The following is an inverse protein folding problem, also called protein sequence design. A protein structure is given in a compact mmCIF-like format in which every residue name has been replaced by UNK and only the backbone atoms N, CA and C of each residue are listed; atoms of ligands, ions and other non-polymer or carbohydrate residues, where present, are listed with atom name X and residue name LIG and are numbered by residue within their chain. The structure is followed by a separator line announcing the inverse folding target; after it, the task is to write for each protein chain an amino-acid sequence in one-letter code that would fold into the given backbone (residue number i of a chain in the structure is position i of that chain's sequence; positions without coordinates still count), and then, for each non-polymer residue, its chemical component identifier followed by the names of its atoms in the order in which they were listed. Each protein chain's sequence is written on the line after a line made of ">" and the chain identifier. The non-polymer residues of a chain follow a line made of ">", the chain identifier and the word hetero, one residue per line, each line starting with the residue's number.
data_IF_140197071279
#
_entry.id   IF_140197071279
#
_cell.length_a   1.000
_cell.length_b   1.000
_cell.length_c   1.000
_cell.angle_alpha   90.00
_cell.angle_beta   90.00
_cell.angle_gamma   90.00
#
_symmetry.space_group_name_H-M   'P 1'
#
loop_
_entity.id
_entity.type
_entity.pdbx_description
1 polymer ?
#
# COMPACT_ATOMS: atom_id res chain seq x y z
N UNK A 1 5.94 13.75 -15.69
CA UNK A 1 5.08 12.62 -16.61
C UNK A 1 6.08 11.33 -16.83
N UNK A 2 5.31 10.20 -17.21
CA UNK A 2 6.17 9.27 -17.53
C UNK A 2 6.46 9.06 -19.19
N UNK A 3 7.45 8.61 -19.36
CA UNK A 3 8.52 8.56 -20.55
C UNK A 3 7.63 7.74 -21.65
N UNK A 4 7.54 6.44 -20.78
CA UNK A 4 6.71 5.31 -21.47
C UNK A 4 5.32 4.96 -21.77
N UNK A 5 4.81 5.50 -20.67
CA UNK A 5 3.01 5.16 -20.93
C UNK A 5 3.16 4.91 -19.57
N UNK A 6 1.93 5.20 -19.04
CA UNK A 6 1.29 4.15 -17.55
C UNK A 6 0.89 2.33 -17.85
N UNK A 7 0.70 2.64 -19.30
CA UNK A 7 0.08 1.14 -19.96
C UNK A 7 1.31 -0.11 -19.58
N UNK A 8 2.64 0.36 -19.91
CA UNK A 8 4.28 -0.31 -19.61
C UNK A 8 4.49 -0.51 -18.03
N UNK A 9 3.94 0.19 -17.60
CA UNK A 9 4.10 0.21 -16.10
C UNK A 9 3.42 0.08 -15.10
N UNK A 10 1.83 -0.56 -15.80
CA UNK A 10 0.62 -1.19 -14.89
C UNK A 10 0.76 -1.88 -13.61
N UNK A 11 1.60 -3.27 -14.08
CA UNK A 11 2.22 -4.35 -13.41
C UNK A 11 2.97 -3.52 -11.98
N UNK A 12 3.80 -2.48 -12.39
CA UNK A 12 4.79 -2.32 -11.13
C UNK A 12 3.83 -1.24 -10.21
N UNK A 13 2.57 -0.60 -10.85
CA UNK A 13 2.01 0.38 -10.10
C UNK A 13 0.92 -0.25 -9.77
N UNK A 14 0.36 -1.38 -9.96
CA UNK A 14 -0.78 -1.96 -9.11
C UNK A 14 0.48 -2.32 -8.02
N UNK A 15 1.66 -2.96 -7.98
CA UNK A 15 2.28 -3.73 -6.90
C UNK A 15 2.48 -2.69 -5.85
N UNK A 16 2.98 -1.73 -5.95
CA UNK A 16 3.79 -0.62 -5.49
C UNK A 16 2.03 -0.51 -4.54
N UNK A 17 1.18 0.11 -5.17
CA UNK A 17 0.28 0.26 -4.58
C UNK A 17 -0.56 -0.52 -3.33
N UNK A 18 0.17 -1.97 -3.43
CA UNK A 18 0.19 -2.73 -2.30
C UNK A 18 0.76 -2.70 -1.06
N UNK A 19 1.92 -2.82 -1.75
CA UNK A 19 3.32 -3.35 -1.22
C UNK A 19 3.50 -1.91 0.07
N UNK A 20 3.58 -0.76 -0.55
CA UNK A 20 4.32 0.80 -0.24
C UNK A 20 2.85 1.06 1.16
N UNK A 21 1.60 1.07 1.07
CA UNK A 21 0.79 1.45 2.02
C UNK A 21 1.02 0.12 3.20
N UNK A 22 0.89 -1.71 3.24
CA UNK A 22 1.19 -2.28 3.83
C UNK A 22 2.86 -2.04 4.18
N UNK A 23 3.60 -2.28 3.89
CA UNK A 23 5.20 -1.84 4.53
C UNK A 23 4.92 -0.54 5.56
N UNK A 24 4.54 0.32 4.86
CA UNK A 24 4.55 1.87 5.98
C UNK A 24 3.61 1.50 7.16
N UNK A 25 2.74 0.64 7.19
CA UNK A 25 1.57 0.83 8.03
C UNK A 25 2.35 -0.59 9.72
N UNK A 26 2.81 -1.39 8.71
CA UNK A 26 3.59 -2.50 10.18
C UNK A 26 4.61 -1.44 10.38
N UNK A 27 5.66 -0.64 9.59
CA UNK A 27 6.68 -0.04 10.74
C UNK A 27 5.83 1.07 11.74
N UNK A 28 4.49 1.96 11.57
CA UNK A 28 3.66 2.39 12.09
C UNK A 28 3.51 1.91 13.76
N UNK A 29 2.97 0.61 12.85
CA UNK A 29 2.22 0.00 14.16
C UNK A 29 3.38 -0.29 15.07
N UNK A 30 4.67 -0.87 14.61
CA UNK A 30 5.79 -0.51 15.54
C UNK A 30 6.08 -0.17 16.52
N UNK A 31 6.44 1.31 15.57
CA UNK A 31 6.93 2.64 16.41
C UNK A 31 5.61 2.95 17.50
N UNK A 32 4.71 3.06 17.21
CA UNK A 32 3.23 2.72 18.40
C UNK A 32 3.08 2.18 19.21
N UNK A 33 3.80 0.94 18.98
CA UNK A 33 3.90 -0.21 19.83
C UNK A 33 5.21 0.31 20.97
N UNK A 34 6.27 0.42 20.62
CA UNK A 34 7.45 1.43 21.08
C UNK A 34 6.78 2.19 21.96
N UNK A 35 5.88 3.62 21.72
CA UNK A 35 6.00 4.44 22.34
C UNK A 35 4.79 3.76 23.06
N UNK A 36 3.72 2.99 23.22
CA UNK A 36 2.98 2.12 24.17
C UNK A 36 1.86 3.10 24.34
N UNK A 37 1.05 3.55 25.69
CA UNK A 37 0.41 3.84 24.96
C UNK A 37 0.28 5.50 24.52
N UNK A 38 1.11 6.22 25.02
CA UNK A 38 1.66 7.67 24.31
C UNK A 38 1.08 7.29 22.34
N UNK A 39 1.77 5.93 22.01
CA UNK A 39 1.59 6.29 20.78
C UNK A 39 0.46 6.19 19.93
N UNK A 40 -0.65 5.85 20.67
CA UNK A 40 -2.24 5.71 20.51
C UNK A 40 -2.66 7.42 20.64
N UNK A 41 -2.15 8.33 21.56
CA UNK A 41 -2.33 9.26 21.77
C UNK A 41 -2.62 10.78 20.47
N UNK A 42 -3.20 11.52 20.97
CA UNK A 42 -3.36 12.33 20.00
C UNK A 42 -1.93 13.58 20.27
N UNK A 43 -1.32 13.27 21.09
CA UNK A 43 0.39 14.22 21.20
C UNK A 43 1.24 13.74 20.40
N UNK A 44 0.92 12.55 19.83
CA UNK A 44 1.65 11.81 18.59
C UNK A 44 1.17 12.15 17.39
N UNK A 45 2.14 11.92 15.71
CA UNK A 45 1.13 12.22 14.61
C UNK A 45 0.67 10.78 14.18
N UNK A 46 1.40 9.44 15.26
CA UNK A 46 1.36 8.19 14.77
C UNK A 46 0.10 7.69 14.90
N UNK A 47 -1.23 7.86 15.42
CA UNK A 47 -2.39 6.81 15.60
C UNK A 47 -2.87 8.02 14.35
N UNK A 48 -2.71 8.94 13.85
CA UNK A 48 -3.25 9.18 12.05
C UNK A 48 -2.54 8.94 11.55
N UNK A 49 -0.98 8.40 11.28
CA UNK A 49 -0.50 8.14 10.26
C UNK A 49 -0.94 6.99 10.34
N UNK A 50 -1.26 6.17 10.87
CA UNK A 50 -1.86 4.65 11.48
C UNK A 50 -3.52 4.22 10.64
N UNK A 51 -3.86 5.28 10.99
CA UNK A 51 -5.46 5.85 9.68
C UNK A 51 -4.87 6.00 8.65
N UNK A 52 -4.42 6.80 7.87
CA UNK A 52 -4.15 7.33 6.51
C UNK A 52 -3.93 6.20 6.17
N UNK A 53 -2.65 5.45 6.31
CA UNK A 53 -1.95 4.30 5.95
C UNK A 53 -3.01 3.06 5.69
N UNK A 54 -3.51 2.66 6.60
CA UNK A 54 -4.80 1.80 6.37
C UNK A 54 -6.19 2.20 5.23
N UNK A 55 -6.39 3.87 5.42
CA UNK A 55 -7.08 4.19 4.25
C UNK A 55 -6.51 3.97 3.20
N UNK A 56 -5.14 3.97 2.87
CA UNK A 56 -4.52 4.07 1.49
C UNK A 56 -4.35 2.66 0.85
N UNK A 57 -4.84 1.56 1.55
CA UNK A 57 -5.30 0.01 1.05
C UNK A 57 -6.83 -0.04 0.76
N UNK A 58 -7.17 1.19 0.77
CA UNK A 58 -8.86 1.15 -0.09
C UNK A 58 -8.71 2.19 -0.79
N UNK A 59 -8.38 3.48 -0.51
CA UNK A 59 -8.52 4.10 -1.51
C UNK A 59 -7.79 4.47 -2.71
N UNK A 60 -8.70 4.69 -4.08
CA UNK A 60 -8.15 4.41 -5.21
C UNK A 60 -8.75 2.95 -5.80
N UNK A 61 -8.28 2.09 -5.12
CA UNK A 61 -9.12 0.68 -4.92
C UNK A 61 -8.44 -0.20 -4.04
N UNK A 62 -9.07 -1.36 -3.45
CA UNK A 62 -8.75 -1.89 -2.50
C UNK A 62 -7.71 -3.00 -2.73
N UNK A 63 -6.63 -3.12 -2.01
CA UNK A 63 -5.06 -4.59 -2.38
C UNK A 63 -5.95 -5.10 -2.98
N UNK A 64 -6.93 -6.06 -2.97
CA UNK A 64 -7.73 -7.36 -3.52
C UNK A 64 -8.05 -7.13 -5.02
N UNK A 65 -8.06 -5.56 -5.57
CA UNK A 65 -8.85 -5.08 -6.79
C UNK A 65 -7.06 -5.20 -7.52
N UNK A 66 -5.96 -4.63 -7.04
CA UNK A 66 -4.82 -4.62 -7.44
C UNK A 66 -3.94 -6.17 -7.67
N UNK A 67 -4.62 -6.67 -6.39
CA UNK A 67 -4.01 -8.13 -6.76
C UNK A 67 -4.62 -9.30 -7.93
N UNK A 68 -5.75 -8.91 -8.17
CA UNK A 68 -6.61 -9.65 -9.37
C UNK A 68 -5.84 -8.68 -10.77
N UNK A 69 -5.40 -7.87 -10.67
CA UNK A 69 -4.86 -7.10 -12.30
C UNK A 69 -3.66 -7.73 -12.11
N UNK A 70 -2.99 -7.97 -11.21
CA UNK A 70 -1.77 -8.57 -11.01
C UNK A 70 -1.63 -10.00 -11.59
N UNK A 71 -2.60 -10.72 -10.60
CA UNK A 71 -2.74 -12.23 -11.37
C UNK A 71 -2.61 -12.35 -12.68
N UNK A 72 -3.71 -11.05 -13.34
CA UNK A 72 -3.92 -11.19 -14.59
C UNK A 72 -3.17 -11.09 -15.79
N UNK A 73 -2.12 -10.20 -15.52
CA UNK A 73 -1.24 -9.90 -16.12
C UNK A 73 -0.46 -11.27 -15.90
N UNK A 74 0.00 -11.60 -14.63
CA UNK A 74 1.19 -12.90 -14.66
C UNK A 74 0.83 -14.28 -15.48
N UNK A 75 -0.44 -14.38 -15.34
CA UNK A 75 -1.19 -15.28 -16.24
C UNK A 75 -1.18 -15.48 -17.58
N UNK A 76 -1.21 -14.20 -17.89
CA UNK A 76 -1.41 -14.07 -19.49
C UNK A 76 0.39 -13.79 -19.84
N UNK A 77 1.33 -14.14 -19.36
CA UNK A 77 2.53 -13.72 -19.36
C UNK A 77 3.16 -15.44 -19.17
N UNK A 78 3.00 -15.95 -18.62
CA UNK A 78 2.85 -17.75 -18.19
C UNK A 78 2.47 -18.33 -18.87
N UNK A 79 1.35 -17.81 -20.57
CA UNK A 79 0.87 -18.65 -21.00
C UNK A 79 1.84 -18.51 -22.31
N UNK A 80 2.42 -17.61 -22.29
CA UNK A 80 3.68 -17.03 -23.91
C UNK A 80 4.42 -18.43 -23.35
#
# INVERSE_FOLDING_TARGET
>A
MDKRGNKVAQEAIAMIKIIAPNMALDVCDRAIQIHGVAGVRQDFVLSYWHVILRTLRIADEPDKVHMRTIAKLELSQSKR
#
